data_IF_293860855154
#
_entry.id   IF_293860855154
#
_cell.length_a   1.000
_cell.length_b   1.000
_cell.length_c   1.000
_cell.angle_alpha   90.00
_cell.angle_beta   90.00
_cell.angle_gamma   90.00
#
_symmetry.space_group_name_H-M   'P 1'
#
loop_
_entity.id
_entity.type
_entity.pdbx_description
1 polymer ?
#
# COMPACT_ATOMS: atom_id res chain seq x y z
N UNK A 1 2.54 26.72 -34.37
CA UNK A 1 3.10 25.89 -34.01
C UNK A 1 2.60 25.01 -32.73
N UNK A 2 1.97 23.91 -33.45
CA UNK A 2 0.84 23.06 -32.96
C UNK A 2 1.87 22.45 -31.48
N UNK A 3 1.31 22.37 -30.63
CA UNK A 3 1.90 21.41 -29.27
C UNK A 3 0.82 19.61 -29.89
N UNK A 4 2.17 19.58 -30.30
CA UNK A 4 1.53 17.62 -30.15
C UNK A 4 1.34 17.58 -29.27
N UNK A 5 0.34 17.54 -28.67
CA UNK A 5 -0.66 16.15 -27.86
C UNK A 5 0.00 15.04 -28.35
N UNK A 6 1.20 14.61 -27.34
CA UNK A 6 1.80 13.46 -27.59
C UNK A 6 0.45 12.79 -26.76
N UNK A 7 -0.43 11.81 -27.75
CA UNK A 7 -1.32 10.51 -26.82
C UNK A 7 -0.12 9.99 -26.98
N UNK A 8 0.21 10.11 -25.45
CA UNK A 8 1.09 8.45 -24.83
C UNK A 8 0.17 7.77 -25.31
N UNK A 9 0.05 6.50 -25.92
CA UNK A 9 0.10 5.08 -26.34
C UNK A 9 -0.49 4.28 -24.62
N UNK A 10 -1.23 4.65 -24.40
CA UNK A 10 -1.68 4.25 -23.16
C UNK A 10 -1.34 2.59 -22.64
N UNK A 11 -1.63 2.06 -23.71
CA UNK A 11 -1.48 0.60 -23.79
C UNK A 11 0.34 0.19 -23.88
N UNK A 12 1.30 1.50 -24.16
CA UNK A 12 2.90 1.18 -23.59
C UNK A 12 3.19 1.76 -22.26
N UNK A 13 2.12 2.43 -21.49
CA UNK A 13 2.38 2.77 -19.95
C UNK A 13 3.12 1.70 -19.36
N UNK A 14 3.53 1.45 -18.64
CA UNK A 14 4.09 0.43 -17.62
C UNK A 14 2.89 0.32 -16.06
N UNK A 15 1.96 1.50 -16.22
CA UNK A 15 0.64 1.79 -15.65
C UNK A 15 -0.88 1.09 -16.12
N UNK A 16 -0.41 0.80 -17.48
CA UNK A 16 -1.42 -0.24 -18.06
C UNK A 16 -2.13 -1.38 -17.45
N UNK A 17 -1.19 -1.79 -17.29
CA UNK A 17 -1.66 -3.26 -16.06
C UNK A 17 -2.26 -2.89 -15.25
N UNK A 18 -2.20 -1.58 -14.40
CA UNK A 18 -2.80 -1.38 -12.98
C UNK A 18 -4.20 -0.58 -13.41
N UNK A 19 -4.22 0.20 -14.33
CA UNK A 19 -5.93 0.76 -15.03
C UNK A 19 -6.42 -0.64 -15.58
N UNK A 20 -6.10 -1.67 -15.77
CA UNK A 20 -7.08 -3.08 -16.24
C UNK A 20 -7.21 -3.43 -15.08
N UNK A 21 -6.48 -4.04 -14.15
CA UNK A 21 -6.81 -4.58 -13.36
C UNK A 21 -7.59 -3.84 -12.23
N UNK A 22 -7.82 -2.28 -12.22
CA UNK A 22 -8.49 -1.23 -11.41
C UNK A 22 -9.90 -1.64 -12.51
N UNK A 23 -10.52 -1.45 -13.42
CA UNK A 23 -11.38 -1.24 -14.30
C UNK A 23 -12.02 -3.06 -14.20
N UNK A 24 -11.29 -4.11 -13.99
CA UNK A 24 -11.65 -5.33 -14.33
C UNK A 24 -12.42 -5.99 -12.82
N UNK A 25 -11.78 -5.03 -11.78
CA UNK A 25 -12.50 -5.24 -10.85
C UNK A 25 -13.40 -4.12 -10.46
N UNK A 26 -14.06 -3.65 -11.18
CA UNK A 26 -14.58 -1.95 -11.03
C UNK A 26 -14.30 -1.38 -9.43
N UNK A 27 -13.29 -0.87 -9.58
CA UNK A 27 -12.15 -0.18 -8.43
C UNK A 27 -12.24 1.28 -9.23
N UNK A 28 -12.67 2.14 -7.76
CA UNK A 28 -12.28 3.74 -8.54
C UNK A 28 -10.86 4.33 -8.73
N UNK A 29 -10.63 4.35 -9.70
CA UNK A 29 -9.19 5.05 -9.44
C UNK A 29 -8.96 6.05 -10.31
N UNK A 30 -8.00 7.00 -10.30
CA UNK A 30 -7.43 8.06 -10.79
C UNK A 30 -6.30 8.05 -11.06
N UNK A 31 -5.83 8.45 -12.37
CA UNK A 31 -4.56 8.63 -13.05
C UNK A 31 -3.96 9.88 -12.51
N UNK A 32 -2.49 10.56 -11.90
CA UNK A 32 -2.00 11.22 -11.77
C UNK A 32 -0.72 11.65 -12.07
N UNK A 33 -0.70 12.68 -13.26
CA UNK A 33 0.88 12.38 -14.60
C UNK A 33 0.63 11.46 -14.60
N UNK A 34 1.55 11.01 -15.45
CA UNK A 34 2.25 9.64 -16.16
C UNK A 34 2.14 8.18 -15.42
N UNK A 35 3.07 9.06 -14.03
CA UNK A 35 3.86 7.92 -13.49
C UNK A 35 3.26 7.29 -12.38
N UNK A 36 1.77 7.69 -12.42
CA UNK A 36 1.34 7.60 -10.83
C UNK A 36 -0.64 6.91 -11.14
N UNK A 37 -0.85 5.78 -10.87
CA UNK A 37 -2.08 5.59 -10.60
C UNK A 37 -2.71 5.25 -9.22
N UNK A 38 -3.93 6.01 -8.48
CA UNK A 38 -4.30 5.87 -7.20
C UNK A 38 -5.63 4.90 -7.19
N UNK A 39 -5.92 3.91 -6.46
CA UNK A 39 -6.94 3.31 -6.52
C UNK A 39 -7.40 3.26 -4.98
N UNK A 40 -8.73 3.87 -4.77
CA UNK A 40 -9.41 3.89 -2.86
C UNK A 40 -10.01 2.07 -3.33
N UNK A 41 -9.72 1.34 -2.34
CA UNK A 41 -10.24 0.02 -1.92
C UNK A 41 -10.98 0.14 -0.74
N UNK A 42 -12.37 -0.26 -0.63
CA UNK A 42 -13.35 -0.47 0.77
C UNK A 42 -12.73 -1.86 1.14
N UNK A 43 -11.59 -1.72 2.70
CA UNK A 43 -11.83 -3.19 3.38
C UNK A 43 -12.78 -3.04 4.30
N UNK A 44 -11.99 -3.79 4.97
CA UNK A 44 -13.44 -4.63 6.65
C UNK A 44 -13.33 -3.64 7.74
N UNK A 45 -11.82 -2.66 7.69
CA UNK A 45 -12.04 -1.92 8.62
C UNK A 45 -11.75 -0.29 8.39
N UNK A 46 -11.34 -0.07 7.16
CA UNK A 46 -11.58 1.11 7.25
C UNK A 46 -11.57 1.34 5.13
N UNK A 47 -11.29 2.39 3.99
CA UNK A 47 -11.06 2.35 2.84
C UNK A 47 -9.18 2.60 3.12
N UNK A 48 -8.89 2.04 2.44
CA UNK A 48 -7.36 2.43 1.79
C UNK A 48 -6.95 2.94 0.50
N UNK A 49 -5.62 3.72 0.55
CA UNK A 49 -5.79 4.46 -0.73
C UNK A 49 -4.39 3.83 -1.19
N UNK A 50 -4.30 2.99 -2.58
CA UNK A 50 -3.45 2.54 -2.87
C UNK A 50 -2.98 3.14 -3.89
N UNK A 51 -1.55 3.90 -3.89
CA UNK A 51 -1.04 4.27 -5.58
C UNK A 51 0.36 3.18 -5.75
N UNK A 52 0.27 2.84 -6.83
CA UNK A 52 1.03 2.17 -8.04
C UNK A 52 1.83 3.87 -9.03
N UNK A 53 3.44 3.73 -8.48
CA UNK A 53 4.16 4.50 -8.74
C UNK A 53 5.10 3.83 -9.72
N UNK A 54 5.08 4.39 -11.25
CA UNK A 54 6.28 3.82 -12.20
C UNK A 54 7.45 4.49 -11.35
N UNK A 55 8.54 3.96 -11.32
CA UNK A 55 9.96 4.84 -10.97
C UNK A 55 10.82 4.41 -11.91
N UNK A 56 10.83 5.31 -13.29
CA UNK A 56 12.41 4.80 -14.30
C UNK A 56 13.68 5.01 -13.84
N UNK A 57 14.05 5.52 -13.15
CA UNK A 57 15.14 5.53 -12.24
C UNK A 57 15.79 4.43 -11.94
N UNK A 58 15.39 3.59 -11.18
CA UNK A 58 15.71 2.13 -10.84
C UNK A 58 14.60 1.26 -11.58
N UNK A 59 14.11 1.31 -12.66
CA UNK A 59 13.04 0.43 -13.73
C UNK A 59 12.53 -0.69 -12.22
N UNK A 60 11.13 0.34 -11.79
CA UNK A 60 10.70 -0.37 -10.56
C UNK A 60 8.76 0.03 -10.58
N UNK A 61 8.35 -0.66 -10.80
CA UNK A 61 6.95 -0.38 -9.83
C UNK A 61 6.79 0.07 -8.30
N UNK A 62 6.23 0.80 -7.99
CA UNK A 62 6.35 0.86 -6.48
C UNK A 62 5.20 0.84 -5.97
N UNK A 63 4.31 0.04 -5.26
CA UNK A 63 3.07 0.32 -4.58
C UNK A 63 3.04 0.60 -2.88
N UNK A 64 2.33 1.85 -2.94
CA UNK A 64 2.13 2.26 -1.32
C UNK A 64 0.84 1.89 -0.70
N UNK A 65 0.25 1.45 -0.14
CA UNK A 65 -0.98 1.25 0.67
C UNK A 65 -1.01 2.07 1.84
N UNK A 66 -1.78 3.11 2.08
CA UNK A 66 -2.12 3.86 3.36
C UNK A 66 -3.44 3.90 3.80
N UNK A 67 -3.62 3.75 4.83
CA UNK A 67 -5.19 3.58 5.05
C UNK A 67 -5.25 5.44 6.51
N UNK A 68 -6.09 5.55 6.53
CA UNK A 68 -6.64 6.71 6.95
C UNK A 68 -6.64 6.74 8.79
N UNK A 69 -5.18 6.58 8.88
CA UNK A 69 -5.15 6.68 10.55
C UNK A 69 -4.10 7.56 10.90
N UNK A 70 -4.19 8.93 11.69
CA UNK A 70 -2.84 9.98 11.52
C UNK A 70 -2.59 9.49 13.04
N UNK A 71 -1.12 9.19 13.12
CA UNK A 71 -0.29 9.21 14.25
C UNK A 71 -0.29 10.06 15.33
N UNK A 72 -0.90 10.21 16.54
CA UNK A 72 -0.68 11.62 17.11
C UNK A 72 1.24 11.41 17.82
N UNK A 73 1.63 12.38 17.53
CA UNK A 73 3.59 12.57 17.84
C UNK A 73 3.55 11.97 19.33
N UNK A 74 3.16 11.80 20.30
CA UNK A 74 2.88 11.07 21.66
C UNK A 74 3.40 9.98 21.16
N UNK A 75 2.51 9.05 20.28
CA UNK A 75 2.17 7.82 20.01
C UNK A 75 3.70 7.21 19.11
N UNK A 76 4.01 7.99 18.34
CA UNK A 76 4.77 7.38 17.35
C UNK A 76 6.01 6.40 17.76
N UNK A 77 6.53 6.76 18.76
CA UNK A 77 7.98 5.89 19.36
C UNK A 77 7.02 4.74 19.48
N UNK A 78 5.68 4.24 19.74
CA UNK A 78 5.50 3.24 20.06
C UNK A 78 4.92 2.44 18.92
N UNK A 79 4.57 3.23 17.96
CA UNK A 79 4.36 2.71 16.45
C UNK A 79 4.92 2.45 15.51
N UNK A 80 6.31 2.86 15.86
CA UNK A 80 7.06 2.59 15.07
C UNK A 80 7.85 1.08 15.74
N UNK A 81 8.02 0.53 16.89
CA UNK A 81 7.87 -0.84 17.79
C UNK A 81 6.79 -1.72 17.24
N UNK A 82 5.60 -0.98 16.80
CA UNK A 82 4.93 -2.24 16.19
C UNK A 82 5.65 -2.07 15.17
N UNK A 83 5.81 -1.61 14.18
CA UNK A 83 6.28 -1.63 12.40
C UNK A 83 7.32 -2.44 13.11
N UNK A 84 7.84 -2.44 13.33
CA UNK A 84 8.92 -3.16 13.60
C UNK A 84 9.13 -4.75 13.76
N UNK A 85 7.46 -4.74 14.70
CA UNK A 85 7.13 -5.82 15.35
C UNK A 85 6.11 -6.53 14.10
N UNK A 86 5.90 -5.57 13.33
CA UNK A 86 5.02 -6.41 12.09
C UNK A 86 5.74 -6.93 11.11
N UNK A 87 6.88 -5.85 10.65
CA UNK A 87 7.87 -6.25 9.81
C UNK A 87 8.77 -7.65 9.59
N UNK A 88 9.25 -8.02 11.12
CA UNK A 88 9.24 -9.06 11.61
C UNK A 88 8.45 -10.19 11.08
N UNK A 89 7.30 -10.35 10.87
CA UNK A 89 6.92 -10.88 10.22
C UNK A 89 5.62 -11.27 9.32
N UNK A 90 6.68 -10.40 8.31
CA UNK A 90 6.51 -10.36 6.62
C UNK A 90 7.63 -10.74 6.18
N UNK A 91 7.08 -11.28 4.75
CA UNK A 91 8.06 -11.57 3.37
C UNK A 91 8.08 -10.72 2.55
N UNK A 92 6.92 -9.84 2.04
CA UNK A 92 6.64 -8.85 1.28
C UNK A 92 6.58 -7.45 1.53
N UNK A 93 7.13 -6.70 1.31
CA UNK A 93 6.95 -5.32 1.48
C UNK A 93 7.61 -5.05 2.88
N UNK A 94 7.35 -3.99 3.65
CA UNK A 94 7.44 -3.37 4.77
C UNK A 94 6.32 -1.88 5.52
N UNK A 95 6.37 -1.94 6.21
CA UNK A 95 5.22 -1.00 7.40
C UNK A 95 6.32 -0.08 7.43
N UNK A 96 5.94 1.34 7.09
CA UNK A 96 6.79 2.61 6.97
C UNK A 96 5.73 3.77 8.04
N UNK A 97 6.36 5.00 8.66
CA UNK A 97 5.70 5.59 9.15
C UNK A 97 6.38 7.37 8.55
N UNK A 98 5.34 7.74 7.77
CA UNK A 98 5.73 8.91 7.45
C UNK A 98 5.90 10.45 8.67
N UNK A 99 7.01 10.39 9.26
CA UNK A 99 6.96 10.86 10.30
C UNK A 99 6.21 12.06 10.09
N UNK A 100 6.40 13.19 9.03
CA UNK A 100 5.82 14.33 8.94
C UNK A 100 4.59 14.25 8.78
N UNK A 101 3.73 13.77 8.64
CA UNK A 101 2.19 13.62 8.06
C UNK A 101 2.00 13.00 9.36
N UNK A 102 2.34 11.85 9.46
CA UNK A 102 1.76 11.10 11.09
C UNK A 102 1.42 9.80 10.13
N UNK A 103 1.44 9.29 8.98
CA UNK A 103 0.46 8.27 8.10
C UNK A 103 1.52 7.10 8.57
N UNK A 104 0.88 5.94 8.20
CA UNK A 104 1.30 4.43 7.76
C UNK A 104 0.99 4.05 6.73
N UNK A 105 2.04 3.58 6.50
CA UNK A 105 1.43 2.75 4.94
C UNK A 105 2.60 1.69 4.97
N UNK A 106 1.99 0.33 4.14
CA UNK A 106 2.67 -0.84 3.76
C UNK A 106 3.40 0.15 2.28
N UNK A 107 4.68 -1.05 1.79
CA UNK A 107 5.37 -0.22 0.62
C UNK A 107 5.96 -1.81 0.13
N UNK A 108 5.93 -1.95 -1.10
CA UNK A 108 6.50 -2.72 -1.82
C UNK A 108 6.82 -2.09 -3.39
N UNK A 109 8.09 -3.26 -4.01
CA UNK A 109 8.13 -2.62 -5.10
C UNK A 109 8.79 -3.84 -6.14
N UNK A 110 8.32 -3.89 -6.74
CA UNK A 110 8.45 -5.06 -8.39
C UNK A 110 9.78 -4.58 -9.51
N UNK A 111 11.05 -4.46 -9.32
CA UNK A 111 11.86 -4.79 -10.05
C UNK A 111 11.63 -5.27 -11.77
N UNK A 112 11.79 -4.28 -12.85
CA UNK A 112 11.45 -4.72 -13.66
C UNK A 112 12.17 -4.43 -15.12
N UNK A 113 13.60 -4.85 -14.65
CA UNK A 113 14.94 -4.23 -15.45
C UNK A 113 15.10 -4.90 -16.58
N UNK A 114 15.94 -4.29 -17.74
CA UNK A 114 15.78 -4.51 -18.93
C UNK A 114 14.74 -4.14 -19.69
N UNK A 115 14.22 -3.06 -19.79
CA UNK A 115 12.95 -2.37 -20.65
C UNK A 115 11.45 -4.03 -20.31
N UNK A 116 11.55 -4.74 -18.92
CA UNK A 116 10.59 -5.46 -18.50
C UNK A 116 8.96 -5.13 -18.79
N UNK A 117 7.80 -5.37 -18.75
CA UNK A 117 6.80 -5.08 -18.35
C UNK A 117 6.18 -5.64 -17.15
N UNK A 118 5.05 -5.68 -16.25
CA UNK A 118 4.73 -5.84 -15.18
C UNK A 118 3.45 -6.95 -16.15
N UNK A 119 3.41 -8.32 -15.28
CA UNK A 119 2.27 -8.54 -15.36
C UNK A 119 1.10 -8.56 -15.09
N UNK A 120 -0.14 -8.68 -15.11
CA UNK A 120 -1.51 -8.50 -14.55
C UNK A 120 -1.00 -9.51 -13.32
N UNK A 121 -0.92 -10.54 -13.29
CA UNK A 121 -0.88 -11.70 -12.26
C UNK A 121 0.08 -10.90 -11.37
N UNK A 122 1.38 -10.08 -11.47
CA UNK A 122 2.29 -9.36 -10.66
C UNK A 122 1.75 -8.15 -9.80
N UNK A 123 1.00 -7.59 -11.00
CA UNK A 123 0.22 -6.40 -10.12
C UNK A 123 -0.84 -6.60 -9.56
N UNK A 124 -1.82 -7.93 -9.60
CA UNK A 124 -2.98 -8.07 -8.93
C UNK A 124 -1.99 -8.68 -7.50
N UNK A 125 -1.05 -9.66 -7.44
CA UNK A 125 -0.63 -9.94 -6.34
C UNK A 125 0.02 -8.91 -4.97
N UNK A 126 0.72 -7.85 -6.47
CA UNK A 126 1.27 -6.84 -5.09
C UNK A 126 -0.27 -6.30 -4.73
N UNK A 127 -1.10 -5.74 -5.20
CA UNK A 127 -2.42 -5.59 -4.83
C UNK A 127 -2.66 -6.09 -3.96
N UNK A 128 -2.93 -7.40 -3.97
CA UNK A 128 -4.11 -8.32 -2.83
C UNK A 128 -2.80 -8.82 -1.49
N UNK A 129 -1.46 -8.40 -1.84
CA UNK A 129 -0.75 -8.78 -0.55
C UNK A 129 -0.47 -7.39 -0.05
N UNK A 130 -0.76 -6.19 -0.24
CA UNK A 130 -0.46 -5.04 0.16
C UNK A 130 -1.78 -4.86 1.34
N UNK A 131 -3.23 -4.80 0.77
CA UNK A 131 -4.41 -5.22 1.28
C UNK A 131 -4.31 -5.66 2.28
N UNK A 132 -3.91 -7.16 1.94
CA UNK A 132 -3.87 -8.32 3.39
C UNK A 132 -2.96 -7.74 4.20
N UNK A 133 -1.75 -7.40 4.03
CA UNK A 133 -1.16 -6.85 5.32
C UNK A 133 -1.34 -5.86 5.68
N UNK A 134 -2.38 -4.84 5.10
CA UNK A 134 -2.79 -3.60 5.88
C UNK A 134 -4.11 -3.90 6.68
N UNK A 135 -4.89 -4.72 5.90
CA UNK A 135 -5.98 -5.98 6.94
C UNK A 135 -5.36 -6.56 8.13
N UNK A 136 -4.52 -7.00 7.93
CA UNK A 136 -4.15 -8.00 8.99
C UNK A 136 -3.70 -7.09 10.27
N UNK A 137 -2.82 -5.93 9.98
CA UNK A 137 -2.11 -5.16 11.33
C UNK A 137 -3.13 -3.75 12.00
N UNK A 138 -4.04 -3.63 10.92
CA UNK A 138 -5.13 -2.50 11.05
C UNK A 138 -5.30 -2.29 12.62
N UNK A 139 -5.65 -3.65 13.19
CA UNK A 139 -6.70 -3.80 14.33
C UNK A 139 -5.51 -3.43 15.78
N UNK A 140 -4.00 -3.63 15.08
CA UNK A 140 -2.84 -3.39 16.02
C UNK A 140 -2.34 -2.12 16.05
N UNK A 141 -2.58 -1.35 15.04
CA UNK A 141 -2.32 0.48 14.80
C UNK A 141 -3.92 0.71 15.60
N UNK A 142 -4.74 0.60 16.26
CA UNK A 142 -5.57 1.19 16.52
C UNK A 142 -5.74 0.83 18.16
N UNK A 143 -5.38 -0.61 18.74
CA UNK A 143 -4.57 -0.42 19.86
C UNK A 143 -3.52 0.48 20.29
N UNK A 144 -2.33 0.35 19.57
CA UNK A 144 -1.69 1.55 19.65
C UNK A 144 -1.81 2.67 20.10
N UNK A 145 -2.81 3.13 18.90
CA UNK A 145 -3.21 4.37 18.99
C UNK A 145 -4.32 5.32 19.71
N UNK A 146 -5.36 4.09 20.26
CA UNK A 146 -6.66 4.12 20.55
C UNK A 146 -6.51 4.04 22.34
N UNK A 147 -6.50 2.66 22.37
CA UNK A 147 -6.11 1.67 23.83
C UNK A 147 -4.79 1.83 24.32
N UNK A 148 -3.94 3.13 23.72
CA UNK A 148 -2.86 3.11 24.50
C UNK A 148 -1.95 1.43 25.01
N UNK A 149 -1.96 0.49 24.19
CA UNK A 149 -1.46 -0.51 24.43
C UNK A 149 0.08 -0.72 24.34
N UNK A 150 0.81 -1.37 24.55
CA UNK A 150 2.45 -1.48 23.99
C UNK A 150 1.93 -2.00 22.19
N UNK A 151 3.09 -2.27 21.75
CA UNK A 151 3.46 -3.12 20.41
C UNK A 151 3.28 -4.16 20.63
N UNK A 152 3.85 -4.92 21.27
CA UNK A 152 3.72 -6.17 22.07
C UNK A 152 2.29 -6.55 22.63
N UNK A 153 1.75 -6.20 23.05
CA UNK A 153 0.18 -6.49 23.48
C UNK A 153 -0.79 -6.18 22.27
N UNK A 154 -0.57 -5.23 21.72
CA UNK A 154 -1.22 -4.94 20.61
C UNK A 154 -1.19 -5.64 19.70
N UNK A 155 0.22 -6.51 19.50
CA UNK A 155 0.27 -7.51 17.87
C UNK A 155 -0.43 -8.89 18.97
N UNK A 156 -0.66 -9.03 20.08
CA UNK A 156 -0.76 -10.23 20.53
C UNK A 156 -2.23 -10.10 20.17
N UNK A 157 -3.00 -9.00 20.96
CA UNK A 157 -4.33 -8.91 20.73
C UNK A 157 -5.12 -8.93 19.09
N UNK A 158 -4.36 -8.19 18.04
CA UNK A 158 -4.99 -8.48 16.80
C UNK A 158 -5.00 -10.02 16.19
N UNK A 159 -3.70 -10.37 16.69
CA UNK A 159 -3.54 -12.11 15.91
C UNK A 159 -4.60 -12.74 16.68
N UNK A 160 -5.03 -13.03 17.63
CA UNK A 160 -6.47 -13.67 18.47
C UNK A 160 -7.41 -13.38 18.19
N UNK A 161 -7.85 -12.31 17.99
CA UNK A 161 -9.04 -11.71 17.16
C UNK A 161 -9.18 -12.27 15.59
N UNK A 162 -8.19 -12.27 14.70
CA UNK A 162 -8.40 -12.97 13.26
C UNK A 162 -8.12 -14.42 13.35
N UNK A 163 -7.85 -15.48 14.68
CA UNK A 163 -8.75 -16.57 14.56
C UNK A 163 -9.62 -17.30 14.67
N UNK A 164 -10.23 -16.28 15.35
CA UNK A 164 -11.36 -16.58 15.57
C UNK A 164 -12.71 -16.65 14.99
N UNK A 165 -12.64 -16.14 13.58
CA UNK A 165 -13.03 -15.68 12.27
C UNK A 165 -12.58 -16.35 10.40
N UNK A 166 -12.20 -17.85 11.27
CA UNK A 166 -11.81 -18.95 10.41
C UNK A 166 -13.25 -20.13 9.93
#
# INVERSE_FOLDING_TARGET
MSLLDITFDSASSPLAVVEEIAASNDLAFERSGEDEVTIVYKGRFTDYQISFTWMPEIDALHLACAFDMKIPVARRAEVQRLIACANEQMWIGHFDLWSQSGVVMHRQSLLLPGNMSATNAQCETMFETAVMACERYFPAFQFVVWSGKTAAEAMSAAMFDTMGEA
#
